data_IF_600189630040
#
_entry.id   IF_600189630040
#
_cell.length_a   1.000
_cell.length_b   1.000
_cell.length_c   1.000
_cell.angle_alpha   90.00
_cell.angle_beta   90.00
_cell.angle_gamma   90.00
#
_symmetry.space_group_name_H-M   'P 1'
#
loop_
_entity.id
_entity.type
_entity.pdbx_description
1 polymer ?
#
# COMPACT_ATOMS: atom_id res chain seq x y z
N UNK A 1 34.94 -2.03 30.29
CA UNK A 1 34.20 -1.14 29.69
C UNK A 1 35.09 -0.08 28.30
N UNK A 2 35.36 -1.27 27.65
CA UNK A 2 36.14 -0.42 26.86
C UNK A 2 35.40 -1.04 25.09
N UNK A 3 34.42 -1.64 25.07
CA UNK A 3 33.78 -2.52 23.70
C UNK A 3 33.19 -2.24 23.54
N UNK A 4 31.88 -1.40 24.32
CA UNK A 4 30.62 -0.93 23.60
C UNK A 4 30.70 0.62 23.18
N UNK A 5 31.70 1.44 23.18
CA UNK A 5 32.26 2.21 22.30
C UNK A 5 32.33 2.74 20.95
N UNK A 6 32.76 1.66 20.66
CA UNK A 6 33.59 1.20 19.53
C UNK A 6 32.17 0.75 18.30
N UNK A 7 31.56 -0.41 18.80
CA UNK A 7 30.12 -0.80 18.20
C UNK A 7 28.92 0.22 18.17
N UNK A 8 28.93 1.39 18.59
CA UNK A 8 28.08 2.79 18.41
C UNK A 8 28.47 4.03 17.65
N UNK A 9 29.78 3.63 18.25
CA UNK A 9 30.84 4.99 16.63
C UNK A 9 30.66 4.23 15.17
N UNK A 10 30.40 2.81 15.00
CA UNK A 10 30.49 2.16 13.51
C UNK A 10 29.16 2.13 13.02
N UNK A 11 28.33 2.53 13.96
CA UNK A 11 26.73 2.52 13.53
C UNK A 11 26.21 4.03 13.61
N UNK A 12 27.14 4.84 13.92
CA UNK A 12 27.20 6.41 13.17
C UNK A 12 27.56 6.48 11.54
N UNK A 13 28.82 6.16 11.71
CA UNK A 13 29.51 6.19 10.46
C UNK A 13 28.85 5.51 9.11
N UNK A 14 27.83 4.65 9.28
CA UNK A 14 27.07 4.06 8.15
C UNK A 14 25.53 4.61 7.81
N UNK A 15 25.16 5.46 8.76
CA UNK A 15 24.00 6.56 8.67
C UNK A 15 24.84 7.88 7.92
N UNK A 16 25.92 7.95 7.44
CA UNK A 16 26.04 9.45 6.89
C UNK A 16 26.65 9.08 5.54
N UNK A 17 27.01 7.95 5.05
CA UNK A 17 27.11 7.53 3.85
C UNK A 17 25.91 7.06 2.92
N UNK A 18 24.74 7.24 2.77
CA UNK A 18 23.51 7.50 2.39
C UNK A 18 22.67 8.59 1.93
N UNK A 19 23.30 10.02 2.33
CA UNK A 19 22.37 11.18 1.82
C UNK A 19 22.64 11.40 0.33
N UNK A 20 21.44 11.46 -0.32
CA UNK A 20 21.72 12.15 -1.55
C UNK A 20 21.83 13.39 -1.79
N UNK A 21 23.10 13.98 -2.19
CA UNK A 21 23.68 15.17 -2.38
C UNK A 21 22.65 15.85 -3.34
N UNK A 22 22.28 17.01 -3.78
CA UNK A 22 22.18 18.24 -4.99
C UNK A 22 20.99 17.78 -5.45
N UNK A 23 19.76 18.88 -5.04
CA UNK A 23 18.32 19.05 -5.89
C UNK A 23 18.32 18.03 -7.50
N UNK A 24 17.06 17.67 -7.61
CA UNK A 24 16.58 17.31 -8.92
C UNK A 24 15.09 17.95 -8.68
N UNK A 25 14.20 18.19 -9.55
CA UNK A 25 13.23 19.09 -9.84
C UNK A 25 11.67 18.58 -8.96
N UNK A 26 11.23 19.01 -8.36
CA UNK A 26 9.91 18.87 -7.45
C UNK A 26 9.65 17.00 -8.09
N UNK A 27 9.40 16.01 -7.28
CA UNK A 27 9.24 14.90 -7.97
C UNK A 27 7.95 15.09 -8.96
N UNK A 28 8.41 14.84 -10.18
CA UNK A 28 6.90 14.53 -10.75
C UNK A 28 6.46 13.34 -10.68
N UNK A 29 4.79 13.76 -9.97
CA UNK A 29 3.86 12.63 -9.58
C UNK A 29 3.96 12.23 -10.69
N UNK A 30 4.34 10.82 -10.50
CA UNK A 30 4.09 9.69 -11.49
C UNK A 30 3.04 9.48 -11.42
N UNK A 31 1.87 9.92 -12.71
CA UNK A 31 0.74 9.99 -12.76
C UNK A 31 0.52 9.11 -14.39
N UNK A 32 -0.64 8.54 -14.47
CA UNK A 32 -1.19 7.85 -15.82
C UNK A 32 -2.18 7.31 -15.67
N UNK A 33 -2.83 6.41 -16.68
CA UNK A 33 -3.75 5.34 -16.61
C UNK A 33 -4.32 4.55 -15.66
N UNK A 34 -5.44 3.89 -15.87
CA UNK A 34 -5.79 2.50 -14.85
C UNK A 34 -4.49 1.87 -15.15
N UNK A 35 -4.09 1.46 -16.10
CA UNK A 35 -2.89 0.69 -16.30
C UNK A 35 -1.44 0.80 -15.78
N UNK A 36 -1.25 1.93 -15.83
CA UNK A 36 -0.59 2.98 -14.83
C UNK A 36 -0.50 2.54 -13.37
N UNK A 37 -1.81 2.88 -13.41
CA UNK A 37 -2.15 2.30 -11.26
C UNK A 37 -2.05 1.13 -10.83
N UNK A 38 -2.50 -0.22 -11.99
CA UNK A 38 -2.63 -1.28 -12.07
C UNK A 38 -1.24 -1.97 -11.85
N UNK A 39 -0.12 -1.62 -12.26
CA UNK A 39 1.11 -1.92 -12.72
C UNK A 39 1.81 -1.35 -11.53
N UNK A 40 1.54 -0.12 -10.52
CA UNK A 40 1.99 0.51 -8.76
C UNK A 40 1.41 -0.36 -8.39
N UNK A 41 0.01 -0.77 -7.94
CA UNK A 41 -0.48 -1.63 -7.11
C UNK A 41 0.21 -3.52 -6.77
N UNK A 42 0.36 -3.43 -8.52
CA UNK A 42 1.54 -4.68 -8.12
C UNK A 42 2.43 -4.53 -7.67
N UNK A 43 3.65 -3.46 -7.74
CA UNK A 43 4.61 -3.40 -7.33
C UNK A 43 4.49 -3.18 -5.71
N UNK A 44 3.38 -2.90 -4.73
CA UNK A 44 2.65 -2.77 -3.18
C UNK A 44 2.76 -1.44 -3.18
N UNK A 45 2.76 -0.46 -4.25
CA UNK A 45 2.31 1.02 -3.93
C UNK A 45 0.62 1.10 -3.82
N UNK A 46 0.87 2.49 -3.03
CA UNK A 46 -0.47 3.23 -2.87
C UNK A 46 -0.75 4.02 -3.91
N UNK A 47 -1.96 3.86 -4.82
CA UNK A 47 -2.68 4.80 -5.75
C UNK A 47 -3.33 6.09 -5.49
N UNK A 48 -3.45 6.81 -5.94
CA UNK A 48 -4.63 7.85 -5.93
C UNK A 48 -5.49 8.33 -7.20
N UNK A 49 -6.42 8.89 -7.07
CA UNK A 49 -6.95 9.78 -8.00
C UNK A 49 -7.23 11.16 -7.72
N UNK A 50 -6.48 12.05 -8.62
CA UNK A 50 -6.73 13.34 -8.38
C UNK A 50 -8.44 13.82 -8.37
N UNK A 51 -9.28 13.43 -9.05
CA UNK A 51 -10.46 13.62 -9.70
C UNK A 51 -11.28 12.87 -8.62
N UNK A 52 -11.08 11.68 -7.47
CA UNK A 52 -12.07 11.72 -6.40
C UNK A 52 -12.70 13.21 -5.35
N UNK A 53 -13.63 12.26 -5.09
CA UNK A 53 -14.17 13.10 -3.99
C UNK A 53 -14.06 13.08 -2.73
N UNK A 54 -12.58 13.64 -1.80
CA UNK A 54 -12.50 13.38 -0.63
C UNK A 54 -10.67 12.99 -0.78
N UNK A 55 -10.04 13.85 0.50
CA UNK A 55 -8.70 14.02 0.52
C UNK A 55 -8.50 12.84 1.45
N UNK A 56 -7.50 12.14 1.18
CA UNK A 56 -6.81 10.96 1.41
C UNK A 56 -7.88 9.64 1.39
N UNK A 57 -8.00 9.51 0.17
CA UNK A 57 -8.67 8.03 -0.44
C UNK A 57 -7.36 7.66 -0.87
N UNK A 58 -6.90 6.03 -0.93
CA UNK A 58 -5.94 5.50 -2.08
C UNK A 58 -6.71 3.85 -1.57
N UNK A 59 -6.23 3.37 -2.82
CA UNK A 59 -6.16 2.07 -3.30
C UNK A 59 -5.03 1.28 -2.84
N UNK A 60 -4.45 0.52 -2.27
CA UNK A 60 -3.73 -0.78 -2.13
C UNK A 60 -3.69 -1.98 -3.08
N UNK A 61 -3.32 -3.10 -3.42
CA UNK A 61 -3.48 -4.39 -3.17
C UNK A 61 -2.75 -5.31 -1.95
N UNK A 62 -4.01 -6.09 -1.55
CA UNK A 62 -4.20 -7.24 -0.47
C UNK A 62 -3.66 -7.74 -1.23
N UNK A 63 -2.36 -8.95 -0.68
CA UNK A 63 -1.89 -9.99 -1.38
C UNK A 63 -2.66 -11.20 -0.71
N UNK A 64 -2.53 -12.71 -1.00
CA UNK A 64 -3.44 -13.75 -0.80
C UNK A 64 -3.12 -13.80 0.34
N UNK A 65 -3.97 -14.13 1.46
CA UNK A 65 -3.30 -14.65 2.48
C UNK A 65 -4.48 -15.29 3.49
N UNK A 66 -4.47 -15.83 4.72
CA UNK A 66 -4.89 -17.12 5.63
C UNK A 66 -5.39 -16.35 6.75
N UNK A 67 -6.47 -16.90 7.28
CA UNK A 67 -6.89 -16.10 8.24
C UNK A 67 -7.80 -17.05 9.22
N UNK A 68 -7.71 -16.56 10.73
CA UNK A 68 -8.39 -17.80 11.76
C UNK A 68 -10.04 -17.29 11.13
N UNK A 69 -11.03 -18.06 11.28
CA UNK A 69 -12.43 -17.92 11.01
C UNK A 69 -12.78 -16.38 11.81
N UNK A 70 -13.63 -15.42 11.34
CA UNK A 70 -14.02 -14.62 12.26
C UNK A 70 -15.88 -15.17 12.52
N UNK A 71 -16.41 -14.98 10.89
CA UNK A 71 -18.02 -14.93 10.87
C UNK A 71 -18.49 -16.33 10.91
N UNK A 72 -19.61 -16.02 11.21
CA UNK A 72 -20.70 -17.65 11.13
C UNK A 72 -20.75 -18.08 9.92
N UNK A 73 -20.55 -17.56 9.05
CA UNK A 73 -21.04 -17.94 7.95
C UNK A 73 -19.53 -18.80 7.60
N UNK A 74 -18.27 -17.90 7.65
CA UNK A 74 -17.22 -19.12 7.41
C UNK A 74 -17.15 -19.88 8.76
N UNK A 75 -17.34 -19.73 9.93
CA UNK A 75 -17.53 -20.93 10.54
C UNK A 75 -18.30 -21.95 9.87
N UNK A 76 -20.04 -21.71 9.28
CA UNK A 76 -20.13 -22.78 9.29
C UNK A 76 -20.01 -23.50 8.07
N UNK A 77 -19.57 -22.92 6.92
CA UNK A 77 -18.46 -23.35 6.04
C UNK A 77 -17.09 -24.51 6.13
N UNK A 78 -16.44 -23.41 6.51
CA UNK A 78 -14.39 -23.58 6.97
C UNK A 78 -15.05 -24.76 8.17
N UNK A 79 -15.33 -24.66 9.54
CA UNK A 79 -15.01 -25.13 10.49
C UNK A 79 -14.84 -24.32 11.67
N UNK A 80 -15.55 -24.31 12.70
CA UNK A 80 -14.63 -23.32 13.96
C UNK A 80 -13.55 -23.80 14.44
N UNK A 81 -12.16 -22.96 14.68
CA UNK A 81 -11.09 -22.98 14.70
C UNK A 81 -10.26 -23.00 13.30
N UNK A 82 -10.85 -23.71 12.45
CA UNK A 82 -10.12 -23.18 10.93
C UNK A 82 -9.27 -21.76 10.40
N UNK A 83 -8.97 -22.30 9.22
CA UNK A 83 -7.87 -21.08 8.79
C UNK A 83 -8.63 -20.79 7.13
N UNK A 84 -9.18 -19.97 7.05
CA UNK A 84 -9.86 -18.83 5.86
C UNK A 84 -8.92 -18.67 4.65
N UNK A 85 -8.96 -19.70 3.77
CA UNK A 85 -7.73 -18.64 2.40
C UNK A 85 -8.53 -17.80 1.69
N UNK A 86 -8.12 -16.55 1.52
CA UNK A 86 -8.35 -15.28 0.53
C UNK A 86 -7.77 -14.75 -0.17
N UNK A 87 -8.18 -15.11 -1.39
CA UNK A 87 -7.55 -14.46 -2.79
C UNK A 87 -7.26 -13.21 -2.71
N UNK A 88 -5.96 -12.88 -3.39
CA UNK A 88 -5.67 -11.30 -3.24
C UNK A 88 -6.79 -10.41 -3.75
N UNK A 89 -7.16 -9.05 -3.42
CA UNK A 89 -7.93 -8.53 -4.07
C UNK A 89 -7.53 -6.79 -3.48
N UNK A 90 -8.01 -5.86 -3.71
CA UNK A 90 -7.74 -4.42 -4.09
C UNK A 90 -8.61 -4.13 -3.03
N UNK A 91 -7.94 -3.14 -2.12
CA UNK A 91 -8.31 -2.65 -1.01
C UNK A 91 -8.67 -0.70 -1.44
N UNK A 92 -9.82 -0.28 -0.76
CA UNK A 92 -9.20 1.38 -0.50
C UNK A 92 -9.83 1.76 0.84
N UNK A 93 -8.82 2.75 1.14
CA UNK A 93 -9.03 3.40 2.17
C UNK A 93 -9.84 4.31 2.20
N UNK A 94 -10.51 4.56 2.94
CA UNK A 94 -11.89 5.64 3.00
C UNK A 94 -11.36 6.99 3.69
N UNK A 95 -12.20 8.25 3.08
CA UNK A 95 -11.94 9.39 4.12
C UNK A 95 -11.99 8.94 5.48
N UNK A 96 -12.81 8.40 6.24
CA UNK A 96 -12.62 7.66 7.59
C UNK A 96 -11.95 6.82 8.12
N UNK A 97 -10.94 6.84 7.43
CA UNK A 97 -9.99 5.55 8.29
C UNK A 97 -10.78 3.93 8.07
N UNK A 98 -11.84 3.99 7.68
CA UNK A 98 -12.09 2.38 7.33
C UNK A 98 -11.22 1.86 6.30
N UNK A 99 -11.26 0.71 6.03
CA UNK A 99 -11.28 -0.50 4.84
C UNK A 99 -12.17 -0.65 4.28
N UNK A 100 -12.52 -0.95 3.02
CA UNK A 100 -13.36 -1.97 1.95
C UNK A 100 -13.04 -2.36 1.20
N UNK A 101 -13.29 -3.33 0.44
CA UNK A 101 -12.97 -4.24 -0.46
C UNK A 101 -13.13 -3.15 -1.91
N UNK A 102 -12.78 -2.94 -2.91
CA UNK A 102 -12.44 -1.99 -4.01
C UNK A 102 -12.55 -2.75 -5.04
N UNK A 103 -13.93 -2.60 -6.44
CA UNK A 103 -13.85 -2.86 -7.54
C UNK A 103 -14.02 -1.57 -8.01
N UNK A 104 -12.82 -1.44 -9.13
CA UNK A 104 -12.83 0.05 -9.75
C UNK A 104 -14.47 0.06 -10.75
N UNK A 105 -14.65 1.14 -10.69
CA UNK A 105 -15.69 1.65 -11.51
C UNK A 105 -14.97 1.69 -12.82
N UNK A 106 -16.53 1.68 -13.75
CA UNK A 106 -15.95 2.06 -15.28
C UNK A 106 -15.24 3.28 -15.41
N UNK A 107 -15.81 4.33 -14.22
CA UNK A 107 -15.31 5.81 -14.34
C UNK A 107 -13.67 5.79 -13.86
N UNK A 108 -13.34 4.33 -13.16
CA UNK A 108 -12.20 4.62 -12.47
C UNK A 108 -10.98 3.37 -13.41
N UNK A 109 -11.41 3.16 -14.45
CA UNK A 109 -10.87 2.27 -15.34
C UNK A 109 -10.35 3.44 -16.80
N UNK A 110 -11.01 3.95 -16.91
CA UNK A 110 -11.28 5.42 -18.02
C UNK A 110 -10.40 6.35 -17.95
N UNK A 111 -9.93 6.73 -16.00
CA UNK A 111 -9.52 7.78 -15.49
C UNK A 111 -7.73 7.81 -16.24
N UNK A 112 -7.35 8.60 -16.34
CA UNK A 112 -5.80 9.14 -16.78
C UNK A 112 -4.93 10.16 -15.58
N UNK A 113 -5.89 10.16 -14.40
CA UNK A 113 -6.02 11.29 -13.13
C UNK A 113 -5.02 10.15 -11.95
N UNK A 114 -4.16 9.06 -12.38
CA UNK A 114 -3.80 7.94 -10.87
C UNK A 114 -2.60 8.86 -10.60
N UNK A 115 -1.76 8.48 -9.53
CA UNK A 115 -1.06 8.79 -8.74
C UNK A 115 -0.76 8.01 -7.97
N UNK A 116 1.10 7.86 -7.24
CA UNK A 116 1.36 7.06 -6.33
C UNK A 116 1.22 7.96 -5.20
N UNK A 117 1.18 7.36 -3.97
CA UNK A 117 1.11 8.14 -2.85
C UNK A 117 2.20 7.49 -2.17
N UNK A 118 3.40 8.36 -1.47
CA UNK A 118 4.25 8.22 -0.76
C UNK A 118 3.80 7.42 0.79
#
# INVERSE_FOLDING_TARGET
MHSFKRIQQARQALRDEHAPSGGAPCAEVVSGDFGFALDQLRRGCRVARHGWNGKGLFVYLVPPASYPVQTGAAKAHFGEGSIVPYNAYLAIKNVNDTVSTWVPSVNDCLADDWFVIE
#
